data_IF_486567396019
#
_entry.id   IF_486567396019
#
_cell.length_a   1.000
_cell.length_b   1.000
_cell.length_c   1.000
_cell.angle_alpha   90.00
_cell.angle_beta   90.00
_cell.angle_gamma   90.00
#
_symmetry.space_group_name_H-M   'P 1'
#
loop_
_entity.id
_entity.type
_entity.pdbx_description
1 polymer ?
#
# COMPACT_ATOMS: atom_id res chain seq x y z
N UNK A 1 34.92 -5.35 -20.59
CA UNK A 1 33.96 -6.92 -19.78
C UNK A 1 32.50 -6.24 -19.36
N UNK A 2 31.39 -5.58 -19.82
CA UNK A 2 30.22 -5.01 -19.60
C UNK A 2 29.01 -6.00 -19.21
N UNK A 3 28.64 -6.42 -17.73
CA UNK A 3 27.75 -7.16 -17.60
C UNK A 3 26.39 -6.91 -17.63
N UNK A 4 26.00 -7.48 -18.48
CA UNK A 4 24.78 -6.73 -19.33
C UNK A 4 23.93 -7.19 -17.86
N UNK A 5 22.78 -5.97 -16.91
CA UNK A 5 21.93 -6.10 -16.13
C UNK A 5 20.47 -7.25 -17.17
N UNK A 6 19.97 -8.17 -16.11
CA UNK A 6 19.30 -9.07 -16.84
C UNK A 6 18.09 -8.07 -16.38
N UNK A 7 17.14 -7.17 -17.07
CA UNK A 7 15.85 -6.76 -17.05
C UNK A 7 15.03 -7.77 -17.05
N UNK A 8 14.48 -8.17 -15.79
CA UNK A 8 13.12 -9.42 -15.57
C UNK A 8 12.16 -8.55 -16.64
N UNK A 9 11.77 -9.16 -17.69
CA UNK A 9 10.84 -9.05 -17.94
C UNK A 9 9.89 -9.70 -17.66
N UNK A 10 8.35 -9.18 -16.95
CA UNK A 10 7.51 -10.25 -16.50
C UNK A 10 7.15 -10.98 -18.03
N UNK A 11 6.90 -12.45 -18.00
CA UNK A 11 7.05 -13.68 -18.97
C UNK A 11 4.89 -13.14 -19.24
N UNK A 12 4.38 -12.84 -20.57
CA UNK A 12 3.33 -13.24 -20.78
C UNK A 12 2.25 -14.10 -20.20
N UNK A 13 3.33 -15.19 -19.79
CA UNK A 13 2.30 -16.18 -19.23
C UNK A 13 2.19 -15.93 -17.90
N UNK A 14 2.37 -14.77 -17.06
CA UNK A 14 2.64 -13.93 -15.34
C UNK A 14 1.11 -13.51 -16.18
N UNK A 15 1.11 -12.46 -17.38
CA UNK A 15 -0.25 -11.99 -17.60
C UNK A 15 -1.08 -12.83 -17.63
N UNK A 16 -1.05 -13.97 -18.41
CA UNK A 16 -2.20 -14.72 -18.71
C UNK A 16 -3.19 -15.18 -17.68
N UNK A 17 -2.36 -15.24 -16.46
CA UNK A 17 -3.02 -16.11 -15.36
C UNK A 17 -4.15 -14.77 -14.85
N UNK A 18 -3.60 -13.74 -14.83
CA UNK A 18 -4.39 -12.86 -14.03
C UNK A 18 -5.63 -12.55 -15.03
N UNK A 19 -5.95 -12.88 -16.12
CA UNK A 19 -6.96 -12.66 -16.68
C UNK A 19 -8.35 -13.38 -16.58
N UNK A 20 -8.04 -14.50 -15.24
CA UNK A 20 -8.96 -15.32 -14.49
C UNK A 20 -9.63 -14.36 -13.45
N UNK A 21 -9.10 -13.18 -12.89
CA UNK A 21 -9.59 -12.66 -11.86
C UNK A 21 -11.24 -12.00 -12.52
N UNK A 22 -12.29 -12.33 -12.38
CA UNK A 22 -13.33 -12.19 -12.60
C UNK A 22 -14.62 -11.13 -11.90
N UNK A 23 -13.49 -10.51 -10.70
CA UNK A 23 -14.35 -10.31 -9.22
C UNK A 23 -13.27 -8.66 -8.69
N UNK A 24 -13.84 -7.98 -9.98
CA UNK A 24 -13.47 -6.53 -9.66
C UNK A 24 -14.38 -5.91 -10.21
N UNK A 25 -16.05 -6.17 -9.25
CA UNK A 25 -17.25 -5.33 -9.30
C UNK A 25 -17.32 -3.41 -8.43
N UNK A 26 -17.91 -2.87 -9.38
CA UNK A 26 -18.04 -1.59 -9.32
C UNK A 26 -17.84 -0.67 -8.01
N UNK A 27 -17.74 0.93 -8.61
CA UNK A 27 -17.71 1.74 -7.28
C UNK A 27 -19.66 2.73 -7.21
N UNK A 28 -20.65 2.38 -6.82
CA UNK A 28 -21.83 2.93 -6.95
C UNK A 28 -21.89 3.50 -5.43
N UNK A 29 -21.96 5.15 -5.21
CA UNK A 29 -22.67 6.12 -4.26
C UNK A 29 -23.67 5.69 -4.19
N UNK A 30 -24.73 4.50 -4.65
CA UNK A 30 -26.69 4.42 -4.25
C UNK A 30 -26.35 2.84 -3.84
N UNK A 31 -25.44 2.59 -2.43
CA UNK A 31 -25.93 2.25 -0.93
C UNK A 31 -24.32 1.96 -0.10
N UNK A 32 -24.77 2.17 1.13
CA UNK A 32 -23.78 2.31 2.14
C UNK A 32 -23.42 1.38 2.81
N UNK A 33 -23.61 -0.28 1.65
CA UNK A 33 -23.40 -1.31 2.39
C UNK A 33 -22.21 -2.18 1.68
N UNK A 34 -21.69 -1.80 0.43
CA UNK A 34 -20.79 -2.62 -0.20
C UNK A 34 -19.05 -2.00 0.01
N UNK A 35 -18.43 -2.37 0.48
CA UNK A 35 -16.83 -1.84 0.95
C UNK A 35 -15.76 -2.76 -0.32
N UNK A 36 -16.32 -3.02 -1.46
CA UNK A 36 -15.40 -3.66 -2.22
C UNK A 36 -14.88 -3.26 -3.21
N UNK A 37 -13.32 -2.88 -3.22
CA UNK A 37 -12.50 -1.88 -4.01
C UNK A 37 -12.30 -3.13 -5.57
N UNK A 38 -12.61 -1.93 -6.39
CA UNK A 38 -12.68 -2.21 -8.12
C UNK A 38 -12.49 -1.29 -9.08
N UNK A 39 -12.18 -1.51 -10.58
CA UNK A 39 -11.82 -1.07 -11.55
C UNK A 39 -12.72 -0.58 -12.22
N UNK A 40 -12.39 0.51 -13.67
CA UNK A 40 -13.88 1.25 -14.01
C UNK A 40 -14.33 0.27 -15.05
N UNK A 41 -14.09 -0.92 -15.07
CA UNK A 41 -14.60 -1.85 -16.20
C UNK A 41 -14.65 -2.94 -15.51
N UNK A 42 -14.50 -3.74 -14.25
CA UNK A 42 -14.24 -5.08 -13.61
C UNK A 42 -12.31 -5.60 -14.18
N UNK A 43 -12.10 -5.04 -15.23
CA UNK A 43 -10.40 -5.61 -15.52
C UNK A 43 -9.64 -4.13 -15.01
N UNK A 44 -8.68 -4.93 -14.36
CA UNK A 44 -7.23 -3.93 -14.30
C UNK A 44 -6.81 -3.44 -14.82
N UNK A 45 -6.78 -2.05 -15.83
CA UNK A 45 -5.84 -1.18 -16.88
C UNK A 45 -4.55 -1.14 -15.85
N UNK A 46 -3.58 -2.08 -17.40
CA UNK A 46 -2.26 -2.07 -16.59
C UNK A 46 -1.73 -0.66 -17.71
N UNK A 47 -1.06 -0.07 -16.49
CA UNK A 47 -0.95 1.80 -17.07
C UNK A 47 0.66 1.24 -17.14
N UNK A 48 1.46 2.09 -18.57
CA UNK A 48 2.45 2.11 -18.65
C UNK A 48 3.10 3.56 -17.99
N UNK A 49 4.48 3.06 -18.15
CA UNK A 49 5.01 4.97 -16.81
C UNK A 49 4.55 6.32 -17.97
N UNK A 50 4.06 6.33 -18.77
CA UNK A 50 4.21 7.65 -19.62
C UNK A 50 2.20 7.71 -19.15
N UNK A 51 1.73 6.86 -19.39
CA UNK A 51 -0.07 6.68 -18.85
C UNK A 51 0.20 7.12 -17.20
N UNK A 52 0.76 6.24 -16.64
CA UNK A 52 0.86 6.84 -15.24
C UNK A 52 1.57 8.43 -14.59
N UNK A 53 2.49 8.81 -15.57
CA UNK A 53 2.86 10.25 -15.07
C UNK A 53 1.49 11.15 -15.52
N UNK A 54 0.91 10.77 -17.04
CA UNK A 54 0.50 11.49 -17.68
C UNK A 54 -1.16 11.78 -16.60
N UNK A 55 -1.62 10.74 -16.06
CA UNK A 55 -2.77 10.38 -15.10
C UNK A 55 -2.34 11.33 -14.04
N UNK A 56 -1.10 11.36 -13.13
CA UNK A 56 -0.96 11.92 -11.98
C UNK A 56 -0.85 13.69 -12.55
N UNK A 57 -0.61 14.42 -13.51
CA UNK A 57 -0.60 15.09 -14.14
C UNK A 57 -1.91 15.95 -14.04
N UNK A 58 -3.22 15.26 -14.60
CA UNK A 58 -4.56 15.57 -14.70
C UNK A 58 -5.16 15.09 -13.46
N UNK A 59 -4.24 14.59 -12.40
CA UNK A 59 -5.05 14.63 -10.93
C UNK A 59 -4.72 16.21 -10.34
N UNK A 60 -3.52 16.29 -10.54
CA UNK A 60 -3.26 17.97 -10.33
C UNK A 60 -3.58 19.17 -10.82
N UNK A 61 -4.03 19.00 -12.30
CA UNK A 61 -4.96 19.84 -12.74
C UNK A 61 -6.49 19.92 -12.06
N UNK A 62 -6.94 18.95 -11.69
CA UNK A 62 -8.41 19.48 -10.69
C UNK A 62 -7.84 19.67 -9.33
N UNK A 63 -6.89 18.76 -8.50
CA UNK A 63 -6.73 19.17 -7.09
C UNK A 63 -5.21 19.97 -7.46
N UNK A 64 -5.24 21.53 -6.90
CA UNK A 64 -3.58 21.87 -6.82
C UNK A 64 -2.63 21.06 -5.96
N UNK A 65 -3.06 20.12 -5.11
CA UNK A 65 -2.00 18.96 -4.78
C UNK A 65 -2.71 17.67 -4.68
N UNK A 66 -2.13 16.31 -5.20
CA UNK A 66 -2.14 15.23 -5.50
C UNK A 66 -0.86 15.11 -3.96
N UNK A 67 -1.72 14.64 -2.67
CA UNK A 67 -1.48 14.34 -1.23
C UNK A 67 -1.58 13.13 -0.68
N UNK A 68 -0.08 11.82 -1.28
CA UNK A 68 -0.40 10.42 -1.28
C UNK A 68 0.29 9.83 0.22
N UNK A 69 -0.02 9.73 1.12
CA UNK A 69 0.62 8.91 2.49
C UNK A 69 0.26 7.47 2.29
N UNK A 70 1.72 6.75 2.85
CA UNK A 70 1.58 6.02 3.06
C UNK A 70 1.91 5.15 4.40
N UNK A 71 1.12 5.17 5.04
CA UNK A 71 1.83 4.24 6.89
C UNK A 71 1.32 2.88 6.85
N UNK A 72 2.81 2.57 7.05
CA UNK A 72 2.79 0.71 7.32
C UNK A 72 4.52 0.58 7.43
N UNK A 73 4.69 -0.96 7.54
CA UNK A 73 6.07 -1.47 7.25
C UNK A 73 6.85 -1.38 6.31
N UNK A 74 7.32 -2.14 6.06
CA UNK A 74 8.85 -2.27 4.90
C UNK A 74 7.71 -2.99 3.59
N UNK A 75 6.62 -3.45 4.16
CA UNK A 75 6.36 -3.63 2.51
C UNK A 75 5.15 -2.92 1.80
N UNK A 76 4.42 -2.16 3.38
CA UNK A 76 4.20 -0.48 2.51
C UNK A 76 5.32 0.14 2.24
N UNK A 77 6.54 0.22 2.46
CA UNK A 77 7.80 0.91 1.67
C UNK A 77 7.88 0.40 0.10
N UNK A 78 7.66 -0.96 0.18
CA UNK A 78 7.59 -1.35 -1.24
C UNK A 78 6.67 -1.00 -1.97
N UNK A 79 5.90 -0.99 -1.90
CA UNK A 79 4.61 0.11 -2.52
C UNK A 79 4.82 1.35 -3.08
N UNK A 80 4.91 1.98 -1.58
CA UNK A 80 6.12 3.58 -2.32
C UNK A 80 6.67 3.25 -3.21
N UNK A 81 7.83 2.07 -3.01
CA UNK A 81 9.05 2.47 -4.03
C UNK A 81 8.44 1.96 -5.54
N UNK A 82 7.50 0.94 -5.86
CA UNK A 82 6.93 0.38 -6.98
C UNK A 82 6.12 2.11 -7.28
N UNK A 83 5.38 2.29 -6.70
CA UNK A 83 4.97 3.70 -7.29
C UNK A 83 5.88 5.10 -7.78
N UNK A 84 7.07 5.01 -7.34
CA UNK A 84 8.57 6.03 -7.50
C UNK A 84 8.92 5.15 -9.05
N UNK A 85 9.04 4.26 -8.84
CA UNK A 85 9.58 3.32 -10.07
C UNK A 85 8.40 3.20 -11.61
N UNK A 86 7.17 3.27 -10.91
CA UNK A 86 6.36 3.13 -12.21
C UNK A 86 6.00 4.79 -12.25
N UNK A 87 6.57 5.74 -11.94
CA UNK A 87 6.24 7.04 -12.11
C UNK A 87 7.39 7.79 -12.71
N UNK A 88 8.90 7.77 -12.42
CA UNK A 88 10.18 8.13 -12.49
C UNK A 88 10.96 7.32 -13.51
N UNK A 89 10.65 5.76 -13.27
CA UNK A 89 11.90 4.97 -14.05
C UNK A 89 12.89 4.96 -12.56
N UNK A 90 13.16 5.34 -11.44
CA UNK A 90 13.93 5.01 -10.53
C UNK A 90 13.23 3.55 -9.35
N UNK A 91 14.26 2.34 -9.19
CA UNK A 91 13.94 2.03 -8.55
C UNK A 91 15.05 2.30 -7.40
N UNK A 92 14.21 1.78 -6.18
CA UNK A 92 14.99 1.56 -4.95
C UNK A 92 14.68 0.67 -3.80
N UNK A 93 14.21 -0.40 -4.34
CA UNK A 93 13.50 -1.65 -3.80
C UNK A 93 14.57 -2.62 -3.88
N UNK A 94 15.37 -2.77 -3.23
CA UNK A 94 16.42 -4.36 -3.61
C UNK A 94 15.52 -5.27 -2.94
N UNK A 95 14.89 -5.40 -2.26
CA UNK A 95 13.71 -6.60 -2.26
C UNK A 95 13.12 -7.33 -2.81
N UNK A 96 12.60 -6.74 -3.92
CA UNK A 96 11.93 -7.16 -5.06
C UNK A 96 12.37 -6.70 -6.26
N UNK A 97 13.97 -6.00 -6.64
CA UNK A 97 14.66 -6.21 -7.52
C UNK A 97 16.34 -6.47 -6.90
N UNK A 98 16.66 -7.28 -7.09
CA UNK A 98 18.09 -8.05 -6.87
C UNK A 98 19.11 -7.17 -7.72
N UNK A 99 18.58 -6.44 -9.09
CA UNK A 99 19.75 -5.27 -9.48
C UNK A 99 20.31 -4.48 -8.65
N UNK A 100 18.88 -3.97 -7.87
CA UNK A 100 19.19 -2.73 -6.83
C UNK A 100 20.44 -3.47 -5.83
N UNK A 101 21.66 -2.10 -5.57
CA UNK A 101 22.48 -2.44 -4.47
C UNK A 101 21.71 -1.92 -3.30
N UNK A 102 21.74 -2.40 -1.88
CA UNK A 102 21.57 -2.36 -0.74
C UNK A 102 22.15 -1.05 -0.51
N UNK A 103 21.31 -0.07 0.01
CA UNK A 103 21.85 1.33 0.31
C UNK A 103 21.95 1.18 1.58
N UNK A 104 22.94 1.71 2.44
CA UNK A 104 23.32 1.70 3.97
C UNK A 104 22.32 2.36 4.87
N UNK A 105 21.47 3.08 3.99
CA UNK A 105 20.90 3.88 4.90
C UNK A 105 18.96 3.82 4.59
N UNK A 106 18.73 2.57 4.51
CA UNK A 106 17.31 1.89 4.74
C UNK A 106 15.91 2.66 5.77
N UNK A 107 16.73 3.55 6.77
CA UNK A 107 16.29 3.98 7.66
C UNK A 107 14.68 3.83 8.12
N UNK A 108 14.22 3.17 8.93
CA UNK A 108 12.93 3.22 9.48
C UNK A 108 12.39 4.41 10.03
N UNK A 109 12.65 5.87 9.38
CA UNK A 109 12.30 7.10 9.20
C UNK A 109 10.98 7.32 8.59
N UNK A 110 10.59 8.95 8.69
CA UNK A 110 9.69 9.56 8.40
C UNK A 110 9.91 9.78 7.19
N UNK A 111 9.95 9.46 6.24
CA UNK A 111 10.24 9.89 4.80
C UNK A 111 9.19 10.87 3.84
N UNK A 112 9.66 11.90 3.42
CA UNK A 112 8.80 12.69 2.47
C UNK A 112 9.46 13.06 1.40
N UNK A 113 8.40 12.19 0.13
CA UNK A 113 9.24 12.80 -1.19
C UNK A 113 8.74 13.21 -1.71
N UNK A 114 8.95 14.39 -2.71
CA UNK A 114 8.23 15.27 -3.73
C UNK A 114 8.97 14.66 -4.54
N UNK A 115 7.56 14.34 -5.59
CA UNK A 115 8.16 13.53 -6.88
C UNK A 115 8.13 14.78 -8.21
N UNK A 116 8.79 15.06 -8.52
CA UNK A 116 9.04 16.43 -9.54
C UNK A 116 8.59 15.38 -11.22
N UNK A 117 7.41 14.74 -11.57
CA UNK A 117 7.73 14.02 -12.73
C UNK A 117 7.89 14.67 -13.88
N UNK A 118 7.98 16.20 -13.66
CA UNK A 118 8.06 16.72 -14.97
C UNK A 118 8.92 18.21 -14.80
N UNK A 119 9.49 18.78 -15.82
CA UNK A 119 10.56 20.08 -15.47
C UNK A 119 9.59 21.50 -15.04
N UNK A 120 8.68 21.36 -15.32
CA UNK A 120 7.41 22.52 -15.07
C UNK A 120 6.68 21.33 -13.71
N UNK A 121 7.54 21.84 -12.36
CA UNK A 121 6.75 22.32 -11.34
C UNK A 121 5.65 21.15 -10.47
N UNK A 122 5.40 20.35 -11.07
CA UNK A 122 4.61 19.38 -11.02
C UNK A 122 4.36 18.10 -10.05
N UNK A 123 4.61 18.40 -8.70
CA UNK A 123 4.85 17.21 -7.93
C UNK A 123 3.98 16.44 -7.68
N UNK A 124 4.18 15.57 -7.61
CA UNK A 124 3.09 14.67 -6.41
C UNK A 124 3.58 14.79 -5.35
N UNK A 125 2.92 15.08 -3.82
CA UNK A 125 3.87 14.80 -2.98
C UNK A 125 2.99 13.11 -2.46
N UNK A 126 4.58 12.61 -2.31
CA UNK A 126 4.44 11.18 -1.86
C UNK A 126 5.18 10.71 -0.04
N UNK A 127 4.12 10.95 0.44
CA UNK A 127 4.72 10.59 2.20
C UNK A 127 4.82 8.89 2.55
N UNK A 128 5.78 8.44 3.08
CA UNK A 128 5.80 7.38 3.86
C UNK A 128 6.38 7.54 5.41
N UNK A 129 5.42 7.00 5.91
CA UNK A 129 5.54 7.27 7.37
C UNK A 129 6.02 5.69 8.44
N UNK A 130 6.84 5.36 8.59
CA UNK A 130 6.98 4.13 9.37
C UNK A 130 6.31 3.60 10.35
N UNK A 131 5.79 2.45 10.51
CA UNK A 131 5.21 2.21 11.47
C UNK A 131 5.10 0.31 12.19
N UNK A 132 5.83 -0.02 12.78
CA UNK A 132 5.83 -1.26 13.13
C UNK A 132 4.29 -2.28 13.81
N UNK A 133 3.98 -1.31 14.92
CA UNK A 133 2.50 -1.73 15.50
C UNK A 133 1.54 -0.64 15.46
N UNK A 134 0.30 -1.08 15.53
CA UNK A 134 -0.82 -0.10 15.92
C UNK A 134 -0.91 0.70 16.87
N UNK A 135 -0.01 0.72 17.86
CA UNK A 135 0.08 1.64 18.80
C UNK A 135 0.87 3.06 17.76
N UNK A 136 2.28 2.50 17.31
CA UNK A 136 3.17 3.56 16.71
C UNK A 136 2.08 4.19 15.62
N UNK A 137 1.27 3.57 14.29
CA UNK A 137 0.11 3.90 13.97
C UNK A 137 -0.46 5.04 14.32
N UNK A 138 -1.54 4.57 15.57
CA UNK A 138 -2.40 6.14 16.05
C UNK A 138 -1.20 7.01 16.55
N UNK A 139 -0.09 7.21 16.92
CA UNK A 139 0.86 8.37 17.18
C UNK A 139 0.96 9.02 16.23
N UNK A 140 1.88 8.00 14.94
CA UNK A 140 1.99 9.01 13.97
C UNK A 140 1.32 9.31 13.33
N UNK A 141 -0.04 8.86 12.97
CA UNK A 141 -0.78 9.47 11.96
C UNK A 141 -1.86 10.65 13.12
N UNK A 142 -1.66 10.86 14.00
CA UNK A 142 -1.98 11.97 15.29
C UNK A 142 -1.15 13.14 14.60
N UNK A 143 0.09 12.82 14.99
CA UNK A 143 0.91 13.86 14.42
C UNK A 143 1.21 14.27 13.40
N UNK A 144 0.92 13.36 12.31
CA UNK A 144 0.67 13.86 10.90
C UNK A 144 0.12 15.19 10.71
N UNK A 145 -1.18 14.78 11.26
CA UNK A 145 -2.72 15.55 10.67
C UNK A 145 -2.16 16.79 12.28
N UNK A 146 -1.56 16.39 13.15
CA UNK A 146 -0.97 17.96 13.74
C UNK A 146 -0.10 19.10 13.05
N UNK A 147 0.86 18.32 12.70
CA UNK A 147 2.38 18.74 12.30
C UNK A 147 2.38 19.25 10.89
N UNK A 148 1.75 18.61 10.17
CA UNK A 148 1.56 18.94 8.66
C UNK A 148 0.79 20.11 7.74
N UNK A 149 0.47 21.67 8.36
CA UNK A 149 -0.54 22.08 8.13
C UNK A 149 -0.09 22.92 6.56
N UNK A 150 1.18 22.23 6.41
CA UNK A 150 1.39 22.82 4.60
C UNK A 150 1.01 21.77 3.37
N UNK A 151 0.90 20.46 4.00
CA UNK A 151 0.37 19.55 3.04
C UNK A 151 -1.34 19.33 2.63
N UNK A 152 -1.97 20.53 3.75
CA UNK A 152 -3.42 19.89 3.47
C UNK A 152 -3.94 18.39 4.25
N UNK A 153 -5.04 18.31 3.76
CA UNK A 153 -5.66 16.58 4.17
C UNK A 153 -4.95 15.87 3.39
N UNK A 154 -4.91 14.90 3.09
CA UNK A 154 -4.09 13.92 2.31
C UNK A 154 -5.59 13.65 0.99
N UNK A 155 -5.22 13.13 0.31
CA UNK A 155 -6.14 12.69 -0.69
C UNK A 155 -6.29 11.48 -0.99
N UNK A 156 -5.47 10.65 -0.72
CA UNK A 156 -5.10 9.07 -0.66
C UNK A 156 -4.32 8.76 0.66
N UNK A 157 -5.02 8.22 1.60
CA UNK A 157 -3.75 7.43 2.73
C UNK A 157 -4.47 6.26 3.04
N UNK A 158 -3.03 5.69 2.18
CA UNK A 158 -3.20 4.07 2.68
C UNK A 158 -2.35 3.49 3.99
N UNK A 159 -3.26 2.44 4.57
CA UNK A 159 -2.22 2.24 5.77
C UNK A 159 -2.07 0.85 5.86
N UNK A 160 -0.99 0.43 6.17
CA UNK A 160 -1.22 -1.28 6.70
C UNK A 160 0.45 -1.73 7.11
N UNK A 161 0.31 -3.35 7.31
CA UNK A 161 1.75 -3.72 7.70
C UNK A 161 2.24 -3.43 9.06
N UNK A 162 0.72 -2.98 10.01
CA UNK A 162 1.61 -2.11 10.95
C UNK A 162 0.97 -2.71 12.41
N UNK A 163 1.58 -4.42 12.43
CA UNK A 163 1.23 -5.32 13.40
C UNK A 163 2.53 -6.61 13.61
N UNK A 164 3.26 -6.10 13.62
CA UNK A 164 4.80 -7.03 13.88
C UNK A 164 4.97 -6.62 15.44
N UNK A 165 5.07 -8.03 15.67
CA UNK A 165 5.19 -8.71 17.33
C UNK A 165 7.33 -8.59 17.29
N UNK A 166 7.25 -7.27 17.25
CA UNK A 166 8.67 -7.10 17.97
C UNK A 166 8.85 -8.01 19.44
N UNK A 167 9.57 -8.72 19.34
CA UNK A 167 10.08 -10.11 19.93
C UNK A 167 10.14 -9.67 21.57
N UNK A 168 10.15 -7.92 21.93
CA UNK A 168 10.12 -7.15 23.28
C UNK A 168 8.72 -6.98 23.52
N UNK A 169 7.96 -7.08 22.90
CA UNK A 169 6.24 -6.17 23.51
C UNK A 169 5.10 -7.02 23.74
N UNK A 170 4.93 -7.90 23.23
CA UNK A 170 4.01 -9.09 23.63
C UNK A 170 3.48 -10.14 22.44
N UNK A 171 2.86 -11.62 22.69
CA UNK A 171 2.24 -12.07 22.18
C UNK A 171 1.48 -11.61 21.16
N UNK A 172 1.50 -11.88 19.88
CA UNK A 172 0.60 -11.36 18.68
C UNK A 172 -1.11 -11.69 19.53
N UNK A 173 -1.54 -12.81 19.89
CA UNK A 173 -2.43 -13.05 20.58
C UNK A 173 -3.23 -11.77 21.50
N UNK A 174 -2.01 -10.82 21.80
CA UNK A 174 -2.66 -9.87 22.93
C UNK A 174 -2.80 -8.80 21.84
N UNK A 175 -2.42 -8.54 20.55
CA UNK A 175 -1.99 -7.46 20.04
C UNK A 175 -3.51 -7.10 18.90
N UNK A 176 -4.17 -8.62 18.93
CA UNK A 176 -5.03 -9.14 18.24
C UNK A 176 -6.31 -8.79 19.16
N UNK A 177 -6.02 -8.37 20.66
CA UNK A 177 -7.01 -8.34 21.63
C UNK A 177 -7.02 -7.03 22.25
N UNK A 178 -6.23 -5.96 21.59
CA UNK A 178 -6.04 -4.69 21.96
C UNK A 178 -7.21 -4.31 21.92
N UNK A 179 -8.19 -4.24 21.43
CA UNK A 179 -9.51 -4.03 20.57
C UNK A 179 -9.36 -2.38 20.57
N UNK A 180 -8.99 -1.90 21.70
CA UNK A 180 -9.23 -0.37 22.18
C UNK A 180 -7.87 0.27 21.07
N UNK A 181 -7.16 0.16 21.12
CA UNK A 181 -6.41 0.79 20.19
C UNK A 181 -6.77 0.50 18.69
N UNK A 182 -6.75 -0.64 18.15
CA UNK A 182 -7.47 -0.72 17.00
C UNK A 182 -8.67 0.13 16.85
N UNK A 183 -9.62 0.36 17.35
CA UNK A 183 -10.63 1.10 17.89
C UNK A 183 -10.09 2.53 17.79
N UNK A 184 -9.47 3.00 18.50
CA UNK A 184 -8.64 4.34 18.56
C UNK A 184 -7.85 4.25 16.72
N UNK A 185 -7.44 3.65 16.69
CA UNK A 185 -7.34 3.88 15.03
C UNK A 185 -8.20 4.46 13.84
N UNK A 186 -9.41 2.75 14.20
CA UNK A 186 -10.35 3.12 13.28
C UNK A 186 -11.70 4.30 13.36
N UNK A 187 -11.13 5.19 14.61
CA UNK A 187 -12.11 6.36 14.22
C UNK A 187 -11.34 7.52 13.56
N UNK A 188 -9.85 7.61 14.03
CA UNK A 188 -9.14 8.72 13.38
C UNK A 188 -9.43 8.47 11.88
N UNK A 189 -9.39 7.20 11.60
CA UNK A 189 -9.22 7.08 10.35
C UNK A 189 -10.81 7.09 9.41
N UNK A 190 -11.70 7.10 10.55
CA UNK A 190 -13.37 7.28 9.77
C UNK A 190 -13.21 9.02 10.03
N UNK A 191 -12.82 9.61 10.35
CA UNK A 191 -13.01 10.70 10.76
C UNK A 191 -12.32 11.41 9.34
N UNK A 192 -11.43 10.62 8.63
CA UNK A 192 -10.40 11.17 7.27
C UNK A 192 -11.41 10.25 6.55
N UNK A 193 -11.75 9.57 6.36
CA UNK A 193 -12.53 9.01 5.08
C UNK A 193 -13.53 9.65 5.27
N UNK A 194 -13.87 11.25 5.56
CA UNK A 194 -14.85 12.18 5.08
C UNK A 194 -14.09 12.85 3.97
N UNK A 195 -13.24 12.98 3.80
CA UNK A 195 -12.49 13.54 2.84
C UNK A 195 -11.35 13.08 1.99
N UNK A 196 -10.43 12.18 2.99
CA UNK A 196 -9.50 11.31 2.19
C UNK A 196 -9.64 10.05 1.56
N UNK A 197 -9.26 9.29 0.81
CA UNK A 197 -9.61 7.84 0.00
C UNK A 197 -8.96 7.65 1.32
N UNK A 198 -9.50 6.47 1.88
CA UNK A 198 -8.44 5.80 2.99
C UNK A 198 -8.80 4.40 2.78
N UNK A 199 -7.32 3.85 2.44
CA UNK A 199 -7.66 2.17 2.11
C UNK A 199 -6.55 1.34 2.92
N UNK A 200 -7.40 0.68 3.29
CA UNK A 200 -6.50 -0.14 4.44
C UNK A 200 -5.73 -1.58 3.90
N UNK A 201 -4.93 -1.76 3.84
CA UNK A 201 -3.83 -3.27 3.66
C UNK A 201 -3.84 -4.06 4.28
N UNK A 202 -4.05 -5.56 3.41
CA UNK A 202 -3.96 -6.16 4.33
C UNK A 202 -2.73 -7.10 5.23
N UNK A 203 -2.28 -7.79 5.81
CA UNK A 203 -0.77 -8.35 6.16
C UNK A 203 -0.89 -9.78 5.04
N UNK A 204 -0.14 -10.06 4.93
CA UNK A 204 0.72 -11.07 3.81
C UNK A 204 0.79 -12.03 4.03
N UNK A 205 0.96 -13.40 4.00
CA UNK A 205 1.59 -14.95 4.49
C UNK A 205 2.98 -14.09 4.24
N UNK A 206 4.11 -15.32 5.41
CA UNK A 206 5.81 -15.31 5.59
C UNK A 206 5.69 -16.23 5.10
N UNK A 207 7.03 -16.78 4.91
CA UNK A 207 7.77 -18.22 5.20
C UNK A 207 8.06 -18.68 6.73
N UNK A 208 7.69 -19.27 7.36
CA UNK A 208 7.89 -19.41 8.88
C UNK A 208 9.78 -20.17 8.77
N UNK A 209 10.00 -20.80 7.43
CA UNK A 209 11.58 -21.26 7.56
C UNK A 209 12.33 -20.08 7.46
N UNK A 210 11.90 -18.76 6.75
CA UNK A 210 13.19 -17.67 6.97
C UNK A 210 12.97 -17.15 7.54
N UNK A 211 12.14 -16.60 8.31
CA UNK A 211 11.52 -15.40 8.89
C UNK A 211 11.08 -15.99 10.53
N UNK A 212 12.00 -17.48 10.72
CA UNK A 212 11.32 -18.31 11.91
C UNK A 212 11.82 -17.69 13.25
N UNK A 213 12.50 -16.38 13.24
CA UNK A 213 12.84 -15.78 14.45
C UNK A 213 11.85 -14.59 14.42
N UNK A 214 10.37 -14.04 14.07
CA UNK A 214 9.49 -13.65 14.35
C UNK A 214 8.59 -14.32 15.26
N UNK A 215 8.70 -15.52 15.38
CA UNK A 215 7.32 -16.05 16.17
C UNK A 215 5.88 -15.97 15.67
N UNK A 216 5.96 -15.34 14.27
CA UNK A 216 4.97 -14.97 13.66
C UNK A 216 4.45 -15.63 13.15
N UNK A 217 2.86 -16.19 13.36
CA UNK A 217 2.69 -17.63 12.48
C UNK A 217 1.17 -16.40 11.21
N UNK A 218 1.32 -17.55 10.26
CA UNK A 218 0.34 -17.33 9.36
C UNK A 218 -1.19 -17.14 9.40
N UNK A 219 -1.64 -17.93 10.80
CA UNK A 219 -2.92 -18.41 11.33
C UNK A 219 -3.19 -17.11 12.19
N UNK A 220 -2.11 -16.30 12.92
CA UNK A 220 -2.02 -15.27 13.62
C UNK A 220 -2.08 -14.19 12.45
N UNK A 221 -1.45 -14.00 11.45
CA UNK A 221 -1.08 -12.56 10.41
C UNK A 221 -3.07 -12.59 9.86
N UNK A 222 -3.43 -14.21 9.57
CA UNK A 222 -4.77 -14.28 8.96
C UNK A 222 -6.04 -14.06 9.87
N UNK A 223 -5.95 -14.38 11.03
CA UNK A 223 -6.49 -13.65 12.37
C UNK A 223 -6.57 -12.59 12.32
N UNK A 224 -5.59 -11.68 12.09
CA UNK A 224 -5.59 -10.36 12.70
C UNK A 224 -6.33 -9.67 10.98
N UNK A 225 -6.34 -10.18 10.10
CA UNK A 225 -7.20 -9.71 9.00
C UNK A 225 -8.17 -9.89 9.05
N UNK A 226 -8.81 -11.10 9.65
CA UNK A 226 -9.98 -11.47 10.34
C UNK A 226 -10.54 -10.07 10.83
N UNK A 227 -10.07 -9.89 12.29
CA UNK A 227 -10.60 -8.61 12.87
C UNK A 227 -10.39 -7.51 12.60
N UNK A 228 -9.67 -7.15 11.63
CA UNK A 228 -9.73 -5.73 10.91
C UNK A 228 -11.14 -5.92 10.24
N UNK A 229 -10.85 -6.94 9.08
CA UNK A 229 -12.49 -7.13 8.11
C UNK A 229 -13.25 -6.74 8.83
N UNK A 230 -13.57 -7.62 9.69
CA UNK A 230 -14.61 -7.19 10.86
C UNK A 230 -15.00 -6.45 11.56
N UNK A 231 -14.08 -5.62 12.20
CA UNK A 231 -14.57 -3.98 12.48
C UNK A 231 -14.80 -3.03 11.69
N UNK A 232 -14.10 -3.29 10.13
CA UNK A 232 -14.55 -2.66 9.44
C UNK A 232 -15.98 -2.52 8.91
N UNK A 233 -15.99 -3.99 8.80
CA UNK A 233 -17.72 -4.35 8.58
C UNK A 233 -18.77 -4.23 9.82
N UNK A 234 -17.94 -4.07 10.85
CA UNK A 234 -19.55 -4.21 11.79
C UNK A 234 -19.98 -2.60 11.60
N UNK A 235 -19.57 -1.69 10.83
CA UNK A 235 -19.90 0.06 10.93
C UNK A 235 -20.23 0.22 9.66
N UNK A 236 -21.09 1.16 9.33
CA UNK A 236 -20.72 2.18 7.72
C UNK A 236 -19.37 2.65 7.83
N UNK A 237 -19.10 2.11 7.12
CA UNK A 237 -17.37 2.47 7.45
C UNK A 237 -16.85 3.33 5.68
N UNK A 238 -16.32 4.27 5.91
CA UNK A 238 -15.22 4.65 4.04
C UNK A 238 -14.12 4.17 3.97
N UNK A 239 -13.40 3.91 5.25
CA UNK A 239 -12.42 3.07 4.73
C UNK A 239 -12.92 1.32 3.64
N UNK A 240 -11.80 1.40 2.78
CA UNK A 240 -11.87 0.79 2.15
C UNK A 240 -10.93 -0.53 2.42
N UNK A 241 -11.17 -1.75 2.70
CA UNK A 241 -10.13 -2.78 2.58
C UNK A 241 -9.84 -3.48 1.26
N UNK A 242 -8.26 -3.62 1.32
CA UNK A 242 -7.67 -3.84 -0.48
C UNK A 242 -7.60 -5.05 -0.17
N UNK A 243 -8.97 -5.76 -0.57
CA UNK A 243 -8.97 -7.71 -0.30
C UNK A 243 -8.26 -8.17 -1.97
N UNK A 244 -7.93 -7.36 -3.19
CA UNK A 244 -6.86 -8.08 -3.40
C UNK A 244 -5.50 -7.94 -3.34
N UNK A 245 -4.82 -7.39 -2.60
CA UNK A 245 -3.49 -7.14 -1.80
C UNK A 245 -2.99 -8.45 -1.42
N UNK A 246 -3.77 -9.80 -1.01
CA UNK A 246 -3.71 -11.04 -0.71
C UNK A 246 -3.38 -11.81 -1.97
N UNK A 247 -4.43 -11.44 -3.46
CA UNK A 247 -3.99 -12.40 -4.55
C UNK A 247 -3.03 -12.37 -5.11
N UNK A 248 -2.09 -11.11 -4.81
CA UNK A 248 -1.22 -10.52 -5.83
C UNK A 248 -0.13 -11.15 -5.24
N UNK A 249 0.04 -11.30 -4.08
CA UNK A 249 0.89 -12.11 -3.27
C UNK A 249 1.68 -13.47 -3.20
N UNK A 250 2.74 -13.64 -3.48
CA UNK A 250 3.55 -14.82 -3.80
C UNK A 250 4.70 -15.50 -3.01
N UNK A 251 4.18 -15.99 -2.09
CA UNK A 251 5.67 -16.82 -0.91
C UNK A 251 6.86 -16.83 -2.04
N UNK A 252 6.80 -17.44 -2.92
CA UNK A 252 8.03 -17.98 -3.44
C UNK A 252 8.50 -16.72 -4.54
N UNK A 253 8.38 -15.86 -4.46
CA UNK A 253 8.62 -14.72 -5.70
C UNK A 253 9.75 -13.98 -4.02
N UNK A 254 9.71 -14.24 -2.74
CA UNK A 254 9.82 -13.69 -1.93
C UNK A 254 11.49 -13.57 -1.18
N UNK A 255 12.12 -12.67 -1.47
CA UNK A 255 13.95 -12.91 -1.27
C UNK A 255 14.47 -13.23 0.25
N UNK A 256 13.49 -12.92 1.21
CA UNK A 256 13.66 -13.05 2.25
C UNK A 256 12.26 -13.95 3.35
N UNK A 257 11.01 -14.21 2.49
CA UNK A 257 9.95 -14.67 3.11
C UNK A 257 8.94 -14.21 3.31
N UNK A 258 9.72 -12.90 3.71
CA UNK A 258 8.80 -11.69 4.42
C UNK A 258 8.07 -10.56 2.87
N UNK A 259 8.64 -10.13 2.25
CA UNK A 259 8.30 -8.73 1.69
C UNK A 259 7.98 -9.59 0.32
N UNK A 260 7.53 -8.26 -0.14
CA UNK A 260 6.83 -8.28 -1.91
C UNK A 260 7.56 -9.16 -3.09
N UNK A 261 7.40 -10.10 -3.40
CA UNK A 261 8.70 -9.97 -5.01
C UNK A 261 8.14 -9.07 -6.28
N UNK A 262 8.81 -9.07 -7.18
CA UNK A 262 8.66 -8.42 -8.20
C UNK A 262 7.25 -8.48 -8.66
N UNK A 263 6.49 -9.34 -8.88
CA UNK A 263 4.85 -9.32 -9.68
C UNK A 263 4.07 -8.62 -8.77
N UNK A 264 4.22 -9.26 -7.41
CA UNK A 264 3.42 -8.96 -6.33
C UNK A 264 3.08 -6.96 -6.67
N UNK A 265 4.49 -6.56 -5.76
CA UNK A 265 4.73 -4.91 -6.26
C UNK A 265 4.41 -4.31 -7.15
N UNK A 266 4.60 -4.92 -8.15
CA UNK A 266 3.85 -4.44 -9.88
C UNK A 266 2.65 -4.24 -10.02
N UNK A 267 1.86 -5.61 -9.45
CA UNK A 267 0.08 -5.67 -9.73
C UNK A 267 -0.51 -4.93 -8.48
N UNK A 268 0.19 -4.61 -7.46
CA UNK A 268 0.14 -3.70 -6.27
C UNK A 268 0.04 -2.84 -6.83
N UNK A 269 0.68 -1.66 -6.92
CA UNK A 269 0.99 -0.35 -7.96
C UNK A 269 0.17 0.18 -9.19
N UNK A 270 -0.09 -1.10 -10.50
CA UNK A 270 -1.27 -1.10 -10.85
C UNK A 270 -2.58 -0.82 -10.36
N UNK A 271 -2.67 -1.69 -9.33
CA UNK A 271 -4.21 -1.70 -9.09
C UNK A 271 -4.38 -0.39 -8.39
N UNK A 272 -3.19 0.41 -7.41
CA UNK A 272 -3.14 1.34 -7.03
C UNK A 272 -3.36 2.68 -8.01
N UNK A 273 -2.91 2.68 -8.92
CA UNK A 273 -3.31 3.50 -10.32
C UNK A 273 -4.49 3.50 -11.18
N UNK A 274 -5.37 2.48 -10.92
CA UNK A 274 -6.33 1.98 -11.16
C UNK A 274 -7.73 3.32 -9.99
N UNK A 275 -7.19 3.37 -9.50
CA UNK A 275 -7.95 4.11 -8.19
C UNK A 275 -7.53 5.21 -8.53
N UNK A 276 -6.64 6.35 -8.43
CA UNK A 276 -5.78 7.07 -8.73
C UNK A 276 -6.30 7.56 -10.19
N UNK A 277 -6.04 7.09 -11.03
CA UNK A 277 -6.62 7.23 -12.31
C UNK A 277 -8.20 6.98 -13.12
N UNK A 278 -8.76 6.10 -12.34
CA UNK A 278 -9.65 6.01 -12.67
C UNK A 278 -10.82 6.91 -12.23
N UNK A 279 -10.61 7.41 -10.39
CA UNK A 279 -11.71 8.40 -10.10
C UNK A 279 -11.71 9.68 -10.77
N UNK A 280 -11.12 9.86 -12.04
CA UNK A 280 -11.13 10.79 -13.16
C UNK A 280 -12.23 11.23 -13.77
N UNK A 281 -12.91 9.94 -14.54
CA UNK A 281 -14.14 9.41 -15.48
C UNK A 281 -15.03 9.77 -14.99
N UNK A 282 -15.52 10.70 -13.36
CA UNK A 282 -16.91 10.45 -12.66
C UNK A 282 -16.83 12.20 -12.24
#
# INVERSE_FOLDING_TARGET
MWSRARIYSLKVDDVRRFSLFETCGHFSSHNQTDTKWTTDEGKLKLHSRNESALCMRRLRAQRPFTNIVLVGDSRTRQLRDGLIYQLTGTDRDWLANRSIQPSRNHRHERQVQLLSLFPEATAVRLEYIYTFNTHQAVYNVKKYLKTDKSAGTPDLLLIGGSDWPVESFRPFKKMAQDSKILTELLAILSDLAEQTLVVWTPQTPLSQAQVARSKITNEELTAHNAVVRSALASRPSRIHYWESYLSTFRLSESLDGLHLGPVAKYFDVQILLNVLCGAQNK
#
